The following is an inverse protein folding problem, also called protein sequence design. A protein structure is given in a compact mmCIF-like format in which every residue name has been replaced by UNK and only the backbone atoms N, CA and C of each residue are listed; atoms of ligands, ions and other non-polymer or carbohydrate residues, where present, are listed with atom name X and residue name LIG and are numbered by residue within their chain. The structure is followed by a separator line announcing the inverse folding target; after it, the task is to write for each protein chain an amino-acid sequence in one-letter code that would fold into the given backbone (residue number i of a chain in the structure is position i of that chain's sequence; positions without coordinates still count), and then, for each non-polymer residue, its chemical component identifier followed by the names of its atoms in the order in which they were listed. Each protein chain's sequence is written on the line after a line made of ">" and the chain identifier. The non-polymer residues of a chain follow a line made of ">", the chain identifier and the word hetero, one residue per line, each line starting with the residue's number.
data_IF_127450125712
#
_entry.id   IF_127450125712
#
_cell.length_a   1.000
_cell.length_b   1.000
_cell.length_c   1.000
_cell.angle_alpha   90.00
_cell.angle_beta   90.00
_cell.angle_gamma   90.00
#
_symmetry.space_group_name_H-M   'P 1'
#
loop_
_entity.id
_entity.type
_entity.pdbx_description
1 polymer ?
#
# COMPACT_ATOMS: atom_id res chain seq x y z
N UNK A 1 53.76 -18.71 12.38
CA UNK A 1 53.82 -17.93 12.25
C UNK A 1 52.61 -17.45 10.65
N UNK A 2 52.78 -18.08 9.92
CA UNK A 2 52.04 -18.62 8.81
C UNK A 2 50.76 -19.26 9.07
N UNK A 3 50.53 -19.97 9.77
CA UNK A 3 49.33 -20.67 10.12
C UNK A 3 48.39 -19.74 11.13
N UNK A 4 49.00 -19.09 12.25
CA UNK A 4 48.34 -17.89 12.64
C UNK A 4 47.66 -16.48 11.96
N UNK A 5 48.42 -16.29 10.93
CA UNK A 5 48.13 -15.38 9.90
C UNK A 5 46.95 -15.68 8.67
N UNK A 6 46.84 -17.21 8.72
CA UNK A 6 45.50 -17.68 7.46
C UNK A 6 44.48 -17.89 8.39
N UNK A 7 44.40 -18.02 9.89
CA UNK A 7 43.32 -18.24 10.68
C UNK A 7 42.77 -17.12 10.95
N UNK A 8 43.57 -15.76 10.78
CA UNK A 8 43.13 -14.70 10.98
C UNK A 8 42.20 -13.65 9.84
N UNK A 9 43.09 -14.24 8.67
CA UNK A 9 42.33 -13.46 7.47
C UNK A 9 40.84 -14.51 7.21
N UNK A 10 41.04 -16.01 7.71
CA UNK A 10 39.87 -16.63 7.78
C UNK A 10 38.18 -15.76 8.66
N UNK A 11 38.87 -15.71 9.47
CA UNK A 11 38.27 -14.94 10.64
C UNK A 11 37.43 -13.39 10.39
N UNK A 12 38.28 -12.93 10.10
CA UNK A 12 38.29 -11.40 9.13
C UNK A 12 36.80 -11.85 8.13
N UNK A 13 37.03 -12.74 7.29
CA UNK A 13 35.87 -12.76 6.17
C UNK A 13 34.64 -13.74 6.61
N UNK A 14 34.55 -14.13 7.69
CA UNK A 14 33.41 -14.59 8.70
C UNK A 14 32.60 -13.18 9.35
N UNK A 15 33.07 -12.20 9.31
CA UNK A 15 32.58 -11.00 9.86
C UNK A 15 32.01 -10.00 9.29
N UNK A 16 31.92 -10.19 7.84
CA UNK A 16 31.46 -9.51 6.29
C UNK A 16 29.78 -9.39 6.50
N UNK A 17 28.84 -10.75 6.66
CA UNK A 17 28.04 -11.28 6.32
C UNK A 17 27.05 -10.95 7.37
N UNK A 18 27.31 -10.66 8.28
CA UNK A 18 26.07 -10.58 9.09
C UNK A 18 25.43 -9.25 9.84
N UNK A 19 26.46 -8.35 9.03
CA UNK A 19 25.96 -6.12 9.44
C UNK A 19 24.66 -6.23 8.11
N UNK A 20 24.42 -6.76 7.10
CA UNK A 20 23.67 -6.81 6.18
C UNK A 20 22.11 -6.40 6.66
N UNK A 21 21.61 -7.59 7.38
CA UNK A 21 20.18 -8.08 7.47
C UNK A 21 19.59 -7.24 8.58
N UNK A 22 21.01 -6.76 9.82
CA UNK A 22 20.13 -5.50 10.65
C UNK A 22 20.49 -4.07 10.08
N UNK A 23 21.19 -3.71 9.20
CA UNK A 23 21.09 -2.30 8.97
C UNK A 23 20.31 -1.60 7.82
N UNK A 24 19.61 -3.09 6.75
CA UNK A 24 18.08 -2.87 6.22
C UNK A 24 17.17 -2.20 7.10
N UNK A 25 17.16 -3.16 8.53
CA UNK A 25 15.95 -3.05 9.52
C UNK A 25 16.09 -1.52 10.06
N UNK A 26 17.49 -1.20 10.82
CA UNK A 26 17.44 0.12 10.89
C UNK A 26 17.09 1.20 9.64
N UNK A 27 17.64 1.60 8.61
CA UNK A 27 16.50 2.15 7.56
C UNK A 27 15.50 1.61 6.81
N UNK A 28 15.06 0.57 7.53
CA UNK A 28 13.18 0.72 7.29
C UNK A 28 12.45 1.76 8.42
N UNK A 29 11.29 2.58 7.71
CA UNK A 29 10.75 3.02 8.16
C UNK A 29 9.22 3.17 7.71
N UNK A 30 8.33 3.69 7.63
CA UNK A 30 6.49 3.90 7.77
C UNK A 30 6.32 5.11 7.25
N UNK A 31 5.39 5.25 6.64
CA UNK A 31 5.18 5.77 5.46
C UNK A 31 3.49 6.02 6.19
N UNK A 32 2.59 6.62 6.64
CA UNK A 32 1.22 6.88 6.69
C UNK A 32 0.50 7.79 5.90
N UNK A 33 -1.01 7.36 5.20
CA UNK A 33 -1.07 8.23 4.31
C UNK A 33 -2.29 7.75 5.07
N UNK A 34 -3.22 8.80 4.93
CA UNK A 34 -4.57 9.01 5.45
C UNK A 34 -6.02 9.29 4.27
N UNK A 35 -6.57 9.72 3.05
CA UNK A 35 -7.38 10.03 2.36
C UNK A 35 -9.15 9.67 2.70
N UNK A 36 -9.79 10.72 2.12
CA UNK A 36 -11.16 10.58 2.03
C UNK A 36 -11.86 10.30 0.83
N UNK A 37 -12.84 9.36 0.52
CA UNK A 37 -13.81 9.81 -0.56
C UNK A 37 -15.23 9.46 -0.38
N UNK A 38 -16.16 9.49 -1.27
CA UNK A 38 -17.31 9.51 -1.12
C UNK A 38 -17.71 8.60 -2.19
N UNK A 39 -18.32 7.14 -1.96
CA UNK A 39 -18.77 6.47 -2.57
C UNK A 39 -20.14 6.90 -2.97
N UNK A 40 -21.42 7.16 -3.98
CA UNK A 40 -22.16 7.62 -4.62
C UNK A 40 -23.06 6.32 -4.41
N UNK A 41 -24.67 6.71 -3.56
CA UNK A 41 -25.65 6.10 -3.53
C UNK A 41 -26.06 5.43 -4.84
N UNK A 42 -26.42 4.09 -4.85
CA UNK A 42 -26.76 3.60 -6.16
C UNK A 42 -28.62 3.56 -6.15
N UNK A 43 -28.50 4.22 -7.19
CA UNK A 43 -30.41 3.80 -7.47
C UNK A 43 -30.53 2.23 -8.06
N UNK A 44 -31.69 1.38 -7.02
CA UNK A 44 -31.82 0.07 -7.10
C UNK A 44 -32.09 -0.76 -7.78
N UNK A 45 -31.95 -0.10 -9.23
CA UNK A 45 -32.82 -1.06 -10.83
C UNK A 45 -32.00 -1.62 -11.61
N UNK A 46 -30.92 -2.10 -11.11
CA UNK A 46 -29.78 -3.50 -11.90
C UNK A 46 -29.15 -4.59 -10.83
N UNK A 47 -29.11 -5.30 -11.07
CA UNK A 47 -28.50 -6.01 -10.25
C UNK A 47 -26.87 -6.92 -10.12
N UNK A 48 -26.33 -6.42 -11.59
CA UNK A 48 -25.05 -6.74 -11.57
C UNK A 48 -24.41 -5.44 -11.90
N UNK A 49 -23.61 -5.09 -10.88
CA UNK A 49 -22.80 -3.92 -10.57
C UNK A 49 -21.00 -4.26 -10.90
N UNK A 50 -20.77 -4.47 -12.17
CA UNK A 50 -18.82 -4.68 -11.95
C UNK A 50 -18.62 -2.93 -12.22
N UNK A 51 -18.46 -2.11 -11.00
CA UNK A 51 -18.39 -0.66 -11.00
C UNK A 51 -16.90 -0.80 -10.99
N UNK A 52 -16.03 0.05 -11.95
CA UNK A 52 -14.82 0.37 -11.62
C UNK A 52 -15.30 1.96 -10.94
N UNK A 53 -14.40 2.14 -9.94
CA UNK A 53 -14.68 3.22 -9.10
C UNK A 53 -13.09 3.74 -9.30
N UNK A 54 -13.19 5.13 -9.35
CA UNK A 54 -12.10 5.60 -10.29
C UNK A 54 -12.15 6.71 -8.91
N UNK A 55 -10.47 6.40 -8.06
CA UNK A 55 -10.13 7.62 -7.26
C UNK A 55 -9.64 8.72 -7.21
N UNK A 56 -9.70 9.71 -6.51
CA UNK A 56 -9.18 10.99 -7.14
C UNK A 56 -7.45 10.32 -7.54
N UNK A 57 -6.94 11.23 -8.33
CA UNK A 57 -5.47 11.25 -8.50
C UNK A 57 -4.57 12.29 -7.32
N UNK A 58 -3.43 10.52 -7.09
CA UNK A 58 -3.10 11.38 -5.81
C UNK A 58 -1.82 12.11 -5.94
N UNK A 59 -1.43 13.49 -5.92
CA UNK A 59 -0.63 14.29 -5.96
C UNK A 59 0.35 13.50 -4.94
N UNK A 60 1.59 13.11 -5.23
CA UNK A 60 2.32 12.57 -4.32
C UNK A 60 3.48 13.74 -4.11
N UNK A 61 3.42 13.77 -2.78
CA UNK A 61 4.17 14.60 -1.98
C UNK A 61 5.70 14.09 -1.69
N UNK A 62 6.04 12.68 -2.11
CA UNK A 62 6.89 12.06 -1.84
C UNK A 62 8.25 12.38 -0.98
N UNK A 63 8.78 13.05 -2.18
CA UNK A 63 9.97 14.65 -1.93
C UNK A 63 10.07 14.64 -0.17
N UNK A 64 9.13 15.45 0.80
CA UNK A 64 8.72 16.00 1.53
C UNK A 64 9.02 15.23 2.82
N UNK A 65 7.93 14.44 2.21
CA UNK A 65 7.75 13.24 3.23
C UNK A 65 9.16 12.50 3.45
N UNK A 66 10.03 12.04 2.50
CA UNK A 66 10.90 11.31 2.81
C UNK A 66 11.99 12.52 3.96
N UNK A 67 12.12 13.71 3.14
CA UNK A 67 13.05 14.42 3.89
C UNK A 67 13.04 14.72 5.17
N UNK A 68 11.46 14.77 5.88
CA UNK A 68 10.93 14.62 7.28
C UNK A 68 11.11 13.24 8.00
N UNK A 69 11.77 12.32 7.27
CA UNK A 69 12.30 10.82 7.88
C UNK A 69 13.45 10.88 7.83
N UNK A 70 14.01 11.92 7.44
CA UNK A 70 15.42 11.92 7.04
C UNK A 70 16.51 11.22 6.20
N UNK A 71 15.34 11.19 5.26
CA UNK A 71 16.31 10.46 3.58
C UNK A 71 16.10 11.09 2.72
N UNK A 72 16.89 10.82 1.24
CA UNK A 72 16.49 11.39 0.46
C UNK A 72 15.74 10.61 -0.81
N UNK A 73 14.62 11.11 -1.07
CA UNK A 73 13.43 10.67 -2.16
C UNK A 73 14.39 9.51 -3.00
N UNK A 74 15.53 9.79 -3.89
CA UNK A 74 16.46 9.36 -4.68
C UNK A 74 16.95 7.87 -3.92
N UNK A 75 17.22 8.21 -2.59
CA UNK A 75 17.71 7.09 -1.30
C UNK A 75 17.16 6.13 -1.04
N UNK A 76 15.47 5.92 -1.38
CA UNK A 76 14.76 5.13 -0.69
C UNK A 76 14.83 3.94 -1.70
N UNK A 77 15.05 2.61 -1.38
CA UNK A 77 14.80 1.40 -2.29
C UNK A 77 13.27 0.51 -1.16
N UNK A 78 12.85 -0.25 -2.10
CA UNK A 78 12.10 -1.48 -1.61
C UNK A 78 10.97 -0.55 -1.16
N UNK A 79 10.09 -0.08 -1.95
CA UNK A 79 9.03 0.25 -1.26
C UNK A 79 7.58 -0.23 -0.94
N UNK A 80 6.85 -1.08 -0.34
CA UNK A 80 5.79 -1.69 -0.50
C UNK A 80 4.54 -1.68 0.32
N UNK A 81 3.36 -1.93 -0.27
CA UNK A 81 2.31 -1.94 0.61
C UNK A 81 2.25 -3.10 1.72
N UNK A 82 2.15 -2.31 2.85
CA UNK A 82 2.35 -3.46 4.30
C UNK A 82 0.93 -2.96 4.45
N UNK A 83 0.36 -2.00 4.51
CA UNK A 83 -1.08 -2.06 5.08
C UNK A 83 -2.44 -1.25 4.42
N UNK A 84 -3.23 -1.39 4.31
CA UNK A 84 -4.58 -0.82 3.56
C UNK A 84 -5.68 -1.09 4.21
N UNK A 85 -6.47 -0.03 4.74
CA UNK A 85 -7.58 -0.19 6.01
C UNK A 85 -8.80 0.75 5.38
N UNK A 86 -9.33 0.01 4.49
CA UNK A 86 -10.81 0.91 4.55
C UNK A 86 -11.83 0.92 5.83
N UNK A 87 -12.41 2.07 5.97
CA UNK A 87 -13.58 2.54 7.53
C UNK A 87 -14.58 3.14 6.09
N UNK A 88 -15.70 2.92 6.35
CA UNK A 88 -16.85 3.57 6.06
C UNK A 88 -16.90 4.51 7.66
N UNK A 89 -17.40 5.83 7.42
CA UNK A 89 -17.23 7.10 8.52
C UNK A 89 -18.22 7.50 9.04
N UNK A 90 -19.06 7.48 7.54
CA UNK A 90 -21.11 8.00 7.01
C UNK A 90 -21.19 7.26 5.98
N UNK A 91 -22.93 7.25 6.88
CA UNK A 91 -23.57 7.31 7.94
C UNK A 91 -23.09 5.83 9.03
N UNK A 92 -23.86 6.01 10.20
CA UNK A 92 -23.19 5.34 11.25
C UNK A 92 -24.19 4.00 11.04
N UNK A 93 -24.67 3.84 10.48
CA UNK A 93 -25.38 2.49 10.12
C UNK A 93 -24.61 1.65 8.89
N UNK A 94 -24.01 2.34 7.78
CA UNK A 94 -23.53 1.90 6.90
C UNK A 94 -22.30 0.49 7.19
N UNK A 95 -22.07 -0.29 6.28
CA UNK A 95 -21.10 -0.78 6.23
C UNK A 95 -20.51 -1.70 4.66
N UNK A 96 -19.63 -2.39 4.87
CA UNK A 96 -19.45 -3.63 3.99
C UNK A 96 -19.95 -4.86 3.54
N UNK A 97 -21.44 -5.03 4.00
CA UNK A 97 -21.70 -6.42 3.71
C UNK A 97 -22.28 -6.14 1.66
N UNK A 98 -21.89 -5.59 1.49
CA UNK A 98 -22.77 -5.23 -0.06
C UNK A 98 -20.97 -5.22 -0.85
N UNK A 99 -20.10 -5.85 -0.44
CA UNK A 99 -18.97 -6.08 -1.46
C UNK A 99 -18.66 -7.43 -1.03
N UNK A 100 -18.58 -7.95 -2.48
CA UNK A 100 -18.20 -9.35 -2.62
C UNK A 100 -16.43 -9.06 -2.58
N UNK A 101 -16.00 -8.63 -3.28
CA UNK A 101 -14.27 -8.37 -3.61
C UNK A 101 -14.24 -7.07 -4.05
N UNK A 102 -12.82 -6.68 -3.70
CA UNK A 102 -12.30 -5.65 -4.14
C UNK A 102 -10.58 -5.98 -4.95
N UNK A 103 -10.40 -4.85 -5.58
CA UNK A 103 -8.59 -5.47 -5.97
C UNK A 103 -8.75 -4.06 -6.33
N UNK A 104 -7.33 -3.44 -5.87
CA UNK A 104 -6.81 -2.22 -6.05
C UNK A 104 -5.88 -2.23 -6.77
N UNK A 105 -5.85 -1.34 -8.07
CA UNK A 105 -4.28 -1.26 -8.90
C UNK A 105 -3.77 0.19 -8.60
N UNK A 106 -1.96 0.32 -8.67
CA UNK A 106 -1.64 1.25 -8.97
C UNK A 106 -0.69 1.36 -10.38
N UNK A 107 -1.44 2.95 -10.79
CA UNK A 107 -0.74 3.16 -12.78
C UNK A 107 -0.27 4.44 -12.14
N UNK A 108 1.08 4.87 -12.94
CA UNK A 108 1.97 6.32 -12.81
C UNK A 108 2.28 6.30 -14.28
N UNK A 109 2.38 7.46 -14.94
CA UNK A 109 2.93 7.44 -15.98
C UNK A 109 4.01 7.52 -16.64
N UNK A 110 4.13 6.51 -17.86
CA UNK A 110 5.35 5.58 -18.07
C UNK A 110 5.19 4.17 -17.65
N UNK A 111 4.33 3.65 -16.67
CA UNK A 111 4.31 2.44 -15.62
C UNK A 111 3.49 1.39 -16.43
N UNK A 112 3.19 0.12 -16.29
CA UNK A 112 2.23 -0.64 -16.03
C UNK A 112 1.43 -0.08 -15.11
N UNK A 113 0.11 -1.26 -14.28
CA UNK A 113 -1.17 -0.93 -14.06
C UNK A 113 -0.89 -2.33 -13.42
N UNK A 114 -0.68 -1.97 -12.10
CA UNK A 114 0.42 -3.52 -11.42
C UNK A 114 -1.33 -3.52 -10.01
N UNK A 115 -1.44 -4.95 -9.82
CA UNK A 115 -2.52 -5.16 -8.41
C UNK A 115 -1.19 -4.83 -6.96
N UNK A 116 -2.08 -4.14 -6.47
CA UNK A 116 -1.36 -3.76 -5.17
C UNK A 116 -1.99 -4.00 -3.67
N UNK A 117 -3.34 -4.23 -4.09
CA UNK A 117 -3.89 -4.80 -2.93
C UNK A 117 -5.34 -5.57 -3.11
N UNK A 118 -5.62 -6.44 -2.53
CA UNK A 118 -7.09 -6.72 -2.74
C UNK A 118 -7.84 -7.83 -1.96
N UNK A 119 -8.97 -8.11 -1.44
CA UNK A 119 -9.88 -8.96 -0.81
C UNK A 119 -10.66 -9.55 -1.51
N UNK A 120 -10.88 -10.58 -0.92
CA UNK A 120 -11.62 -11.85 -2.11
C UNK A 120 -12.61 -12.55 -1.25
N UNK A 121 -13.55 -12.77 -1.63
CA UNK A 121 -15.00 -13.12 -0.43
C UNK A 121 -15.05 -12.85 0.68
N UNK A 122 -15.42 -11.77 0.86
CA UNK A 122 -15.85 -10.84 1.99
C UNK A 122 -17.04 -11.09 2.41
N UNK A 123 -17.04 -11.84 3.81
CA UNK A 123 -17.93 -12.24 4.12
C UNK A 123 -19.41 -10.93 4.28
N UNK A 124 -20.41 -11.33 5.22
CA UNK A 124 -22.00 -10.45 4.86
C UNK A 124 -21.52 -9.91 6.20
N UNK A 125 -20.95 -10.17 7.02
CA UNK A 125 -20.79 -9.52 8.63
C UNK A 125 -19.36 -8.87 9.00
N UNK A 126 -19.11 -8.47 8.20
CA UNK A 126 -17.54 -7.59 7.91
C UNK A 126 -17.77 -6.66 8.78
N UNK A 127 -18.75 -5.94 8.75
CA UNK A 127 -18.82 -4.50 9.43
C UNK A 127 -18.41 -3.13 8.75
N UNK A 128 -17.50 -2.04 8.88
CA UNK A 128 -17.31 -0.69 8.81
C UNK A 128 -15.68 -1.40 8.72
N UNK A 129 -15.05 -1.71 8.51
CA UNK A 129 -13.91 -1.67 8.26
C UNK A 129 -13.59 -3.19 7.61
N UNK A 130 -12.45 -3.00 6.58
CA UNK A 130 -12.15 -3.83 5.81
C UNK A 130 -10.67 -3.87 5.39
N UNK A 131 -9.78 -3.92 5.71
CA UNK A 131 -8.60 -4.65 5.39
C UNK A 131 -8.09 -5.27 4.54
N UNK A 132 -7.59 -4.80 3.43
CA UNK A 132 -7.32 -5.25 2.36
C UNK A 132 -5.71 -6.13 2.73
N UNK A 133 -5.92 -7.73 1.45
CA UNK A 133 -4.28 -8.29 1.39
C UNK A 133 -3.23 -7.35 0.71
N UNK A 134 -2.81 -6.72 1.20
CA UNK A 134 -1.46 -6.18 0.22
C UNK A 134 -0.64 -7.26 -0.64
N UNK A 135 -0.11 -6.84 -2.03
CA UNK A 135 0.53 -7.83 -2.56
C UNK A 135 2.11 -7.24 -2.10
N UNK A 136 3.45 -7.95 -2.86
CA UNK A 136 4.75 -7.60 -2.68
C UNK A 136 5.42 -7.29 -3.86
N UNK A 137 4.16 -6.61 -4.46
CA UNK A 137 4.78 -5.65 -5.44
C UNK A 137 5.65 -4.67 -4.85
N UNK A 138 6.66 -4.38 -5.85
CA UNK A 138 7.71 -3.02 -5.41
C UNK A 138 6.76 -1.61 -6.14
N UNK A 139 6.51 -0.31 -5.28
CA UNK A 139 6.11 0.73 -5.80
C UNK A 139 6.80 1.47 -5.80
N UNK A 140 8.72 1.52 -5.65
CA UNK A 140 9.66 2.28 -6.04
C UNK A 140 9.02 3.32 -6.69
N UNK A 141 8.81 2.95 -8.33
CA UNK A 141 8.94 3.48 -9.52
C UNK A 141 7.69 4.75 -9.29
N UNK A 142 6.35 3.86 -8.78
CA UNK A 142 5.26 4.52 -8.77
C UNK A 142 5.04 5.58 -8.16
N UNK A 143 5.56 5.41 -6.45
CA UNK A 143 5.48 6.48 -5.33
C UNK A 143 6.92 7.83 -6.09
N UNK A 144 7.55 7.38 -6.38
CA UNK A 144 8.87 8.67 -6.74
C UNK A 144 8.24 9.38 -7.74
N UNK A 145 7.00 8.82 -8.81
CA UNK A 145 6.18 10.04 -9.40
C UNK A 145 5.20 11.04 -8.79
N UNK A 146 5.66 11.80 -10.03
CA UNK A 146 4.91 13.36 -9.33
C UNK A 146 3.37 13.28 -8.82
N UNK A 147 2.56 12.33 -9.48
CA UNK A 147 1.13 11.74 -9.69
C UNK A 147 1.42 10.37 -9.47
N UNK A 148 0.72 9.90 -9.03
CA UNK A 148 -0.53 8.34 -9.18
C UNK A 148 -1.55 8.07 -9.04
N UNK A 149 -2.39 7.19 -9.72
CA UNK A 149 -3.66 7.29 -9.51
C UNK A 149 -3.93 5.35 -8.95
N UNK A 150 -5.02 5.57 -8.08
CA UNK A 150 -5.65 3.95 -7.70
C UNK A 150 -6.77 3.71 -8.58
N UNK A 151 -6.98 2.73 -8.86
CA UNK A 151 -7.99 2.34 -9.94
C UNK A 151 -8.61 1.07 -8.75
N UNK A 152 -9.44 0.91 -8.51
CA UNK A 152 -10.72 -0.09 -7.82
C UNK A 152 -11.59 -0.70 -8.72
N UNK A 153 -11.07 -2.01 -8.27
CA UNK A 153 -12.48 -3.22 -9.24
C UNK A 153 -12.94 -3.89 -7.93
N UNK A 154 -14.51 -3.23 -7.58
CA UNK A 154 -15.27 -4.04 -7.12
C UNK A 154 -16.45 -4.69 -7.52
N UNK A 155 -16.72 -5.70 -7.21
CA UNK A 155 -17.62 -6.49 -6.97
C UNK A 155 -18.90 -6.56 -6.09
N UNK A 156 -20.00 -6.39 -6.34
CA UNK A 156 -20.78 -6.20 -5.38
C UNK A 156 -22.16 -7.17 -5.12
N UNK A 157 -22.39 -7.54 -4.01
CA UNK A 157 -23.39 -8.10 -4.02
C UNK A 157 -25.16 -7.30 -3.98
N UNK A 158 -25.23 -6.16 -3.79
CA UNK A 158 -25.52 -4.83 -4.23
C UNK A 158 -25.64 -3.91 -4.16
N UNK A 159 -26.40 -2.96 -4.43
CA UNK A 159 -25.87 -1.42 -4.69
C UNK A 159 -25.54 -1.06 -3.23
N UNK A 160 -24.60 0.06 -3.41
CA UNK A 160 -24.32 0.67 -2.32
C UNK A 160 -25.67 1.70 -2.40
N UNK A 161 -26.14 1.94 -0.54
CA UNK A 161 -27.17 2.57 -0.25
C UNK A 161 -26.99 2.73 1.10
N UNK A 162 -26.91 3.94 1.51
CA UNK A 162 -27.32 5.25 1.09
C UNK A 162 -25.80 5.70 0.09
N UNK A 163 -25.56 6.60 0.22
CA UNK A 163 -24.36 7.49 -0.18
C UNK A 163 -23.39 7.38 1.38
N UNK A 164 -22.26 6.70 1.10
CA UNK A 164 -21.23 6.69 2.12
C UNK A 164 -20.11 7.34 1.88
N UNK A 165 -19.12 7.62 3.02
CA UNK A 165 -18.01 8.36 3.63
C UNK A 165 -16.75 7.13 3.42
N UNK A 166 -16.33 7.25 3.09
CA UNK A 166 -15.06 6.09 3.38
C UNK A 166 -13.81 7.04 3.53
N UNK A 167 -13.16 6.48 4.38
CA UNK A 167 -12.00 6.34 5.17
C UNK A 167 -10.65 5.85 4.39
N UNK A 168 -10.11 5.81 3.89
CA UNK A 168 -8.65 5.32 3.28
C UNK A 168 -7.54 5.33 4.18
N UNK A 169 -7.19 4.71 4.86
CA UNK A 169 -5.59 4.26 5.52
C UNK A 169 -4.61 3.18 5.12
N UNK A 170 -3.75 4.08 4.30
CA UNK A 170 -2.23 2.94 3.44
C UNK A 170 -1.15 3.20 4.51
N UNK A 171 -0.54 2.20 4.54
CA UNK A 171 1.18 2.22 5.17
C UNK A 171 1.43 1.31 4.17
N UNK A 172 2.87 2.22 3.97
CA UNK A 172 3.99 2.22 3.23
C UNK A 172 5.07 1.67 3.82
N UNK A 173 5.81 0.30 3.58
CA UNK A 173 7.20 -0.06 4.37
C UNK A 173 8.44 0.41 3.18
N UNK A 174 9.13 1.60 3.93
CA UNK A 174 10.40 2.12 2.96
C UNK A 174 11.50 1.42 3.38
N UNK A 175 12.40 0.87 2.61
CA UNK A 175 13.87 0.79 3.12
C UNK A 175 14.95 1.85 2.88
N UNK A 176 15.49 2.19 3.25
CA UNK A 176 16.99 3.07 2.67
C UNK A 176 17.52 2.61 2.63
N UNK A 177 18.11 3.46 0.97
CA UNK A 177 19.69 2.41 0.50
C UNK A 177 20.79 3.28 1.02
N UNK A 178 21.14 3.05 1.75
CA UNK A 178 22.31 3.30 2.33
C UNK A 178 23.85 3.58 1.91
N UNK A 179 23.50 3.94 0.60
CA UNK A 179 25.24 3.99 -0.77
C UNK A 179 25.86 2.64 -1.54
#
# INVERSE_FOLDING_TARGET
>A
MKKVVLAITLFISFLGYSCKDQLDRLLTFRINNESTCTIPGANLVNPVFNNIVPTPSITSNSSQTFENEGTNANLVKNIVLEKLKLTITSPSDADFRFIESIKIYIKADGLPKVLIASKISIPTNIGKELELDPTQEKLDEYIKKSNYTLENEVVTRSAPWPEMELKINTTFKVTADPL
#
